data_IF_898100932467
#
_entry.id   IF_898100932467
#
_cell.length_a   1.000
_cell.length_b   1.000
_cell.length_c   1.000
_cell.angle_alpha   90.00
_cell.angle_beta   90.00
_cell.angle_gamma   90.00
#
_symmetry.space_group_name_H-M   'P 1'
#
loop_
_entity.id
_entity.type
_entity.pdbx_description
1 polymer ?
#
# COMPACT_ATOMS: atom_id res chain seq x y z
N UNK A 1 -24.22 -73.37 -6.53
CA UNK A 1 -22.94 -72.20 -7.20
C UNK A 1 -24.42 -71.21 -8.25
N UNK A 2 -24.55 -70.79 -8.14
CA UNK A 2 -25.46 -69.56 -9.09
C UNK A 2 -24.13 -68.75 -9.75
N UNK A 3 -24.05 -69.39 -10.72
CA UNK A 3 -22.79 -68.13 -11.89
C UNK A 3 -24.30 -67.39 -12.98
N UNK A 4 -24.07 -65.99 -12.81
CA UNK A 4 -24.49 -65.42 -13.59
C UNK A 4 -23.62 -64.83 -15.00
N UNK A 5 -24.29 -65.39 -16.53
CA UNK A 5 -23.64 -65.35 -17.30
C UNK A 5 -22.90 -63.92 -17.94
N UNK A 6 -23.89 -63.15 -16.99
CA UNK A 6 -22.98 -61.61 -17.67
C UNK A 6 -22.50 -60.98 -16.59
N UNK A 7 -21.73 -59.63 -16.41
CA UNK A 7 -21.46 -58.98 -15.30
C UNK A 7 -22.31 -58.21 -14.74
N UNK A 8 -22.73 -58.22 -13.81
CA UNK A 8 -23.57 -56.85 -13.22
C UNK A 8 -22.99 -55.97 -13.01
N UNK A 9 -23.82 -55.04 -14.43
CA UNK A 9 -23.51 -53.67 -14.52
C UNK A 9 -23.69 -53.16 -13.18
N UNK A 10 -22.94 -52.53 -12.87
CA UNK A 10 -23.02 -51.62 -11.30
C UNK A 10 -22.78 -50.06 -12.05
N UNK A 11 -22.61 -48.73 -11.19
CA UNK A 11 -22.55 -47.56 -11.35
C UNK A 11 -21.15 -47.85 -10.68
N UNK A 12 -20.19 -46.63 -11.12
CA UNK A 12 -19.29 -46.18 -10.43
C UNK A 12 -19.24 -45.13 -8.98
N UNK A 13 -18.77 -45.39 -8.38
CA UNK A 13 -18.73 -44.22 -7.08
C UNK A 13 -18.16 -42.27 -7.81
N UNK A 14 -18.97 -42.12 -7.15
CA UNK A 14 -19.13 -40.39 -7.49
C UNK A 14 -19.13 -39.12 -6.67
N UNK A 15 -17.80 -38.03 -6.48
CA UNK A 15 -18.30 -37.11 -5.64
C UNK A 15 -19.59 -36.09 -6.06
N UNK A 16 -20.47 -35.45 -5.10
CA UNK A 16 -21.45 -34.92 -5.20
C UNK A 16 -21.89 -33.52 -4.37
N UNK A 17 -21.68 -32.67 -4.55
CA UNK A 17 -22.08 -31.15 -3.44
C UNK A 17 -23.32 -30.66 -3.30
N UNK A 18 -24.11 -31.29 -4.35
CA UNK A 18 -25.58 -30.66 -4.55
C UNK A 18 -26.24 -32.05 -3.25
N UNK A 19 -25.82 -33.06 -3.13
CA UNK A 19 -26.86 -34.14 -2.33
C UNK A 19 -27.47 -35.46 -3.53
N UNK A 20 -26.47 -35.14 -4.32
CA UNK A 20 -26.32 -36.31 -5.78
C UNK A 20 -26.78 -35.83 -7.01
N UNK A 21 -27.85 -34.64 -7.07
CA UNK A 21 -28.24 -34.10 -8.26
C UNK A 21 -27.29 -34.05 -9.79
N UNK A 22 -26.31 -33.66 -8.97
CA UNK A 22 -24.89 -33.79 -10.06
C UNK A 22 -23.42 -34.76 -9.83
N UNK A 23 -23.25 -35.34 -10.50
CA UNK A 23 -22.24 -35.90 -10.28
C UNK A 23 -20.77 -35.28 -10.61
N UNK A 24 -20.06 -35.23 -9.91
CA UNK A 24 -18.87 -34.04 -10.00
C UNK A 24 -17.77 -34.94 -10.69
N UNK A 25 -17.41 -35.28 -11.89
CA UNK A 25 -16.92 -35.88 -12.66
C UNK A 25 -15.81 -35.40 -13.26
N UNK A 26 -15.42 -34.57 -13.46
CA UNK A 26 -14.55 -33.03 -13.51
C UNK A 26 -13.63 -32.19 -12.80
N UNK A 27 -12.15 -31.50 -13.38
CA UNK A 27 -12.16 -30.39 -12.64
C UNK A 27 -13.18 -29.41 -13.04
N UNK A 28 -14.02 -29.36 -13.82
CA UNK A 28 -15.32 -27.55 -13.73
C UNK A 28 -15.97 -27.91 -12.41
N UNK A 29 -16.34 -29.12 -12.28
CA UNK A 29 -17.25 -29.17 -10.63
C UNK A 29 -16.33 -28.74 -9.55
N UNK A 30 -14.59 -29.16 -9.74
CA UNK A 30 -14.39 -29.23 -8.50
C UNK A 30 -13.49 -27.67 -8.40
N UNK A 31 -13.54 -26.98 -8.98
CA UNK A 31 -12.62 -25.70 -9.19
C UNK A 31 -13.83 -24.24 -9.53
N UNK A 32 -15.11 -25.02 -9.61
CA UNK A 32 -15.84 -23.58 -10.06
C UNK A 32 -16.02 -22.86 -8.55
N UNK A 33 -16.28 -21.57 -8.94
CA UNK A 33 -16.43 -20.52 -8.34
C UNK A 33 -17.76 -20.26 -8.33
N UNK A 34 -19.34 -19.57 -7.00
CA UNK A 34 -20.18 -19.20 -6.90
C UNK A 34 -20.11 -18.22 -6.38
N UNK A 35 -20.76 -16.88 -7.09
CA UNK A 35 -20.66 -15.57 -6.46
C UNK A 35 -21.81 -15.03 -5.84
N UNK A 36 -21.52 -14.28 -5.14
CA UNK A 36 -22.93 -13.76 -3.98
C UNK A 36 -24.24 -13.63 -4.82
N UNK A 37 -24.47 -12.91 -5.91
CA UNK A 37 -25.32 -13.37 -6.74
C UNK A 37 -26.15 -14.12 -7.34
N UNK A 38 -25.55 -16.01 -7.08
CA UNK A 38 -25.89 -16.96 -7.29
C UNK A 38 -25.46 -17.03 -8.90
N UNK A 39 -24.70 -16.87 -9.30
CA UNK A 39 -23.49 -17.02 -10.86
C UNK A 39 -22.37 -17.80 -10.60
N UNK A 40 -22.74 -19.28 -11.00
CA UNK A 40 -21.55 -20.07 -10.87
C UNK A 40 -20.60 -19.91 -12.17
N UNK A 41 -19.27 -20.45 -12.03
CA UNK A 41 -18.23 -19.62 -12.93
C UNK A 41 -17.48 -20.68 -12.85
N UNK A 42 -17.56 -21.92 -14.10
CA UNK A 42 -16.52 -22.93 -13.75
C UNK A 42 -14.94 -22.57 -14.86
N UNK A 43 -14.30 -23.29 -14.96
CA UNK A 43 -13.47 -23.46 -15.42
C UNK A 43 -12.99 -23.43 -16.75
N UNK A 44 -14.28 -24.12 -17.55
CA UNK A 44 -14.85 -24.17 -19.30
C UNK A 44 -15.25 -22.88 -19.36
N UNK A 45 -15.78 -22.19 -18.27
CA UNK A 45 -16.95 -20.83 -18.67
C UNK A 45 -15.90 -19.72 -18.19
N UNK A 46 -15.08 -19.52 -17.71
CA UNK A 46 -14.15 -18.64 -17.15
C UNK A 46 -13.58 -18.07 -18.37
N UNK A 47 -13.74 -16.92 -18.58
CA UNK A 47 -12.97 -15.41 -19.65
C UNK A 47 -12.29 -14.80 -18.76
N UNK A 48 -12.38 -14.77 -17.64
CA UNK A 48 -11.40 -13.88 -16.85
C UNK A 48 -9.94 -13.83 -17.07
N UNK A 49 -9.33 -12.52 -16.69
CA UNK A 49 -8.29 -12.01 -16.80
C UNK A 49 -7.82 -10.64 -16.20
N UNK A 50 -6.44 -10.85 -16.27
CA UNK A 50 -5.82 -9.11 -15.46
C UNK A 50 -6.68 -7.76 -16.29
N UNK A 51 -7.00 -7.92 -17.34
CA UNK A 51 -7.47 -6.94 -18.29
C UNK A 51 -8.93 -7.12 -18.37
N UNK A 52 -9.97 -8.12 -18.04
CA UNK A 52 -10.94 -8.27 -18.02
C UNK A 52 -11.45 -9.26 -16.73
N UNK A 53 -11.44 -8.47 -15.53
CA UNK A 53 -11.72 -9.14 -14.27
C UNK A 53 -13.27 -9.66 -13.89
N UNK A 54 -13.67 -10.58 -13.55
CA UNK A 54 -14.99 -10.51 -12.80
C UNK A 54 -15.53 -9.59 -11.71
N UNK A 55 -16.60 -8.84 -12.20
CA UNK A 55 -16.72 -7.58 -11.19
C UNK A 55 -17.99 -8.27 -10.12
N UNK A 56 -17.16 -8.16 -8.94
CA UNK A 56 -17.99 -8.37 -7.69
C UNK A 56 -18.80 -7.20 -7.46
N UNK A 57 -19.86 -7.20 -5.67
CA UNK A 57 -20.60 -6.02 -5.51
C UNK A 57 -19.20 -5.72 -4.52
N UNK A 58 -19.84 -3.89 -4.06
CA UNK A 58 -18.57 -3.49 -2.95
C UNK A 58 -18.83 -4.48 -1.39
N UNK A 59 -17.98 -4.17 -0.88
CA UNK A 59 -18.12 -4.64 1.16
C UNK A 59 -18.17 -6.39 1.25
N UNK A 60 -18.26 -6.70 -0.18
CA UNK A 60 -17.73 -8.67 0.31
C UNK A 60 -16.32 -8.92 0.77
N UNK A 61 -16.45 -9.82 0.90
CA UNK A 61 -15.08 -10.30 1.18
C UNK A 61 -15.09 -12.26 0.11
N UNK A 62 -14.12 -12.68 0.53
CA UNK A 62 -13.77 -14.04 -0.41
C UNK A 62 -14.96 -15.23 0.15
N UNK A 63 -14.85 -14.89 1.66
CA UNK A 63 -16.12 -15.92 2.14
C UNK A 63 -17.19 -15.74 1.82
N UNK A 64 -17.32 -14.75 0.83
CA UNK A 64 -19.21 -14.66 0.23
C UNK A 64 -18.79 -14.91 -0.93
N UNK A 65 -17.65 -15.96 -1.55
CA UNK A 65 -17.34 -16.27 -3.12
C UNK A 65 -17.92 -17.61 -2.49
N UNK A 66 -18.52 -18.37 -2.65
CA UNK A 66 -18.49 -19.93 -2.28
C UNK A 66 -17.51 -20.67 -3.63
N UNK A 67 -16.88 -21.80 -2.81
CA UNK A 67 -16.47 -22.66 -3.45
C UNK A 67 -16.42 -24.05 -2.74
N UNK A 68 -15.80 -25.09 -3.12
CA UNK A 68 -16.14 -26.62 -2.54
C UNK A 68 -15.17 -26.66 -0.83
N UNK A 69 -14.24 -25.57 -0.95
CA UNK A 69 -13.31 -25.55 0.24
C UNK A 69 -14.50 -24.78 1.29
N UNK A 70 -14.11 -25.43 2.69
CA UNK A 70 -14.78 -24.80 4.02
C UNK A 70 -14.12 -23.44 4.38
N UNK A 71 -15.71 -22.69 4.66
CA UNK A 71 -14.71 -21.17 4.45
C UNK A 71 -13.72 -20.85 5.58
N UNK A 72 -13.17 -21.59 6.54
CA UNK A 72 -12.00 -21.37 7.55
C UNK A 72 -10.96 -22.61 6.57
N UNK A 73 -11.12 -22.66 5.47
CA UNK A 73 -9.53 -23.58 5.12
C UNK A 73 -9.29 -23.34 3.76
N UNK A 74 -8.45 -22.84 3.42
CA UNK A 74 -7.61 -22.96 1.99
C UNK A 74 -7.11 -24.21 1.26
N UNK A 75 -7.37 -25.55 1.83
CA UNK A 75 -7.45 -26.67 1.33
C UNK A 75 -8.51 -27.68 2.14
N UNK A 76 -9.00 -28.63 1.23
CA UNK A 76 -9.47 -29.67 1.68
C UNK A 76 -8.84 -31.29 1.12
N UNK A 77 -8.97 -32.46 1.84
CA UNK A 77 -8.28 -33.39 1.36
C UNK A 77 -10.01 -33.97 0.68
N UNK A 78 -9.81 -34.84 -0.14
CA UNK A 78 -11.26 -35.79 -0.95
C UNK A 78 -11.76 -36.60 0.16
N UNK A 79 -10.78 -37.07 1.03
CA UNK A 79 -11.48 -38.51 1.99
C UNK A 79 -12.40 -37.24 2.82
N UNK A 80 -11.66 -36.16 3.07
CA UNK A 80 -12.54 -35.41 4.10
C UNK A 80 -14.18 -34.90 3.56
N UNK A 81 -14.19 -34.61 2.34
CA UNK A 81 -15.39 -35.00 1.76
C UNK A 81 -16.11 -36.01 1.75
N UNK A 82 -15.46 -37.28 1.83
CA UNK A 82 -16.54 -38.16 1.88
C UNK A 82 -16.82 -38.95 3.59
N UNK A 83 -16.08 -37.87 3.97
CA UNK A 83 -16.46 -38.30 5.93
C UNK A 83 -17.57 -37.03 6.00
N UNK A 84 -17.88 -35.79 5.01
CA UNK A 84 -18.70 -34.78 5.29
C UNK A 84 -20.09 -35.76 4.44
N UNK A 85 -20.23 -36.44 3.70
CA UNK A 85 -21.37 -37.10 2.41
C UNK A 85 -21.15 -37.01 1.13
N UNK A 86 -20.27 -35.97 0.84
CA UNK A 86 -19.87 -35.49 -0.28
C UNK A 86 -19.71 -36.59 -1.38
N UNK A 87 -20.10 -37.71 -1.40
CA UNK A 87 -20.14 -38.67 -2.48
C UNK A 87 -21.30 -39.61 -2.64
N UNK A 88 -21.88 -40.58 -3.77
CA UNK A 88 -22.80 -41.70 -4.18
C UNK A 88 -22.23 -42.55 -4.50
N UNK A 89 -22.93 -43.62 -4.83
CA UNK A 89 -23.01 -44.94 -5.54
C UNK A 89 -24.43 -45.01 -5.93
N UNK A 90 -24.62 -45.53 -7.32
CA UNK A 90 -26.00 -45.39 -7.60
C UNK A 90 -26.46 -46.64 -7.20
N UNK A 91 -25.67 -48.11 -7.16
CA UNK A 91 -26.13 -49.37 -6.44
C UNK A 91 -25.79 -49.42 -5.03
N UNK A 92 -25.57 -48.45 -4.38
CA UNK A 92 -25.26 -48.30 -3.14
C UNK A 92 -23.93 -49.67 -2.86
N UNK A 93 -23.27 -49.64 -2.81
CA UNK A 93 -21.80 -50.10 -2.83
C UNK A 93 -21.24 -48.68 -1.91
N UNK A 94 -20.20 -49.35 -0.59
CA UNK A 94 -19.39 -48.71 -0.25
C UNK A 94 -20.29 -48.11 1.33
N UNK A 95 -21.82 -48.46 1.84
CA UNK A 95 -22.60 -48.39 2.32
C UNK A 95 -21.65 -48.53 3.91
N UNK A 96 -21.18 -49.16 4.37
CA UNK A 96 -20.56 -49.70 5.69
C UNK A 96 -19.64 -49.04 5.94
N UNK A 97 -19.02 -48.59 7.26
CA UNK A 97 -17.85 -48.00 7.64
C UNK A 97 -16.86 -48.43 7.45
N UNK A 98 -15.76 -46.89 6.48
CA UNK A 98 -14.57 -47.52 6.41
C UNK A 98 -14.27 -48.28 4.84
N UNK A 99 -15.49 -48.52 4.18
CA UNK A 99 -15.79 -49.19 2.39
C UNK A 99 -15.33 -48.13 1.96
N UNK A 100 -15.48 -46.82 1.97
CA UNK A 100 -14.84 -46.08 0.72
C UNK A 100 -14.24 -45.01 1.35
N UNK A 101 -13.23 -44.47 0.43
CA UNK A 101 -11.51 -43.73 0.43
C UNK A 101 -11.34 -43.18 -0.68
N UNK A 102 -10.91 -41.86 -0.57
CA UNK A 102 -10.43 -40.74 -1.51
C UNK A 102 -9.19 -40.80 -1.14
N UNK A 103 -8.47 -40.35 -2.29
CA UNK A 103 -6.89 -39.97 -2.47
C UNK A 103 -7.09 -38.79 -3.18
N UNK A 104 -6.50 -37.47 -2.87
CA UNK A 104 -6.29 -36.34 -3.69
C UNK A 104 -6.45 -35.14 -2.27
N UNK A 105 -6.60 -33.82 -3.13
CA UNK A 105 -6.69 -32.50 -2.76
C UNK A 105 -7.13 -31.42 -3.33
N UNK A 106 -7.88 -30.42 -2.46
CA UNK A 106 -8.06 -28.97 -3.12
C UNK A 106 -7.28 -28.60 -2.55
N UNK A 107 -6.57 -26.90 -3.05
CA UNK A 107 -6.13 -26.05 -2.34
C UNK A 107 -6.75 -24.56 -3.11
N UNK A 108 -6.22 -23.63 -2.40
CA UNK A 108 -6.83 -22.28 -2.83
C UNK A 108 -5.72 -21.55 -2.21
N UNK A 109 -5.27 -20.23 -3.51
CA UNK A 109 -4.41 -19.31 -2.97
C UNK A 109 -4.63 -18.14 -3.68
N UNK A 110 -5.29 -17.08 -2.80
CA UNK A 110 -5.63 -15.72 -3.00
C UNK A 110 -4.30 -14.57 -3.05
N UNK A 111 -4.19 -14.24 -4.22
CA UNK A 111 -3.19 -12.91 -4.39
C UNK A 111 -3.49 -11.73 -4.14
N UNK A 112 -3.64 -10.05 -4.14
CA UNK A 112 -4.17 -9.46 -5.10
C UNK A 112 -2.86 -9.01 -6.02
N UNK A 113 -3.29 -7.83 -6.43
CA UNK A 113 -2.46 -7.19 -7.80
C UNK A 113 -1.26 -7.15 -7.69
N UNK A 114 -0.56 -7.26 -5.85
CA UNK A 114 1.24 -6.62 -6.31
C UNK A 114 1.55 -8.30 -5.92
N UNK A 115 0.79 -9.19 -5.62
CA UNK A 115 1.43 -10.33 -5.28
C UNK A 115 1.26 -10.92 -4.16
N UNK A 116 0.55 -10.25 -3.64
CA UNK A 116 0.47 -10.49 -1.83
C UNK A 116 -0.46 -11.47 -1.51
N UNK A 117 -0.15 -12.76 -0.87
CA UNK A 117 -1.17 -13.64 -0.28
C UNK A 117 -2.79 -13.23 1.00
N UNK A 118 -3.38 -12.95 0.17
CA UNK A 118 -4.50 -12.58 0.99
C UNK A 118 -5.52 -13.75 1.99
N UNK A 119 -5.77 -13.28 2.95
CA UNK A 119 -7.27 -13.94 3.45
C UNK A 119 -8.15 -13.95 2.96
N UNK A 120 -9.31 -15.39 3.03
CA UNK A 120 -10.71 -14.89 2.63
C UNK A 120 -11.66 -14.52 3.04
N UNK A 121 -11.33 -14.14 4.77
CA UNK A 121 -12.15 -12.91 5.59
C UNK A 121 -12.08 -11.49 5.28
N UNK A 122 -11.02 -11.18 4.54
CA UNK A 122 -10.39 -9.69 4.65
C UNK A 122 -11.53 -9.05 2.92
N UNK A 123 -11.77 -7.80 3.96
CA UNK A 123 -12.54 -7.54 2.91
C UNK A 123 -12.06 -6.73 1.53
N UNK A 124 -12.83 -7.40 0.21
CA UNK A 124 -12.02 -6.79 -1.16
C UNK A 124 -12.04 -5.15 -0.86
N UNK A 125 -10.99 -4.56 -1.41
CA UNK A 125 -9.84 -3.30 -1.37
C UNK A 125 -9.61 -3.12 -3.31
N UNK A 126 -10.46 -2.15 -3.46
CA UNK A 126 -10.14 -1.70 -5.20
C UNK A 126 -8.60 -1.27 -5.36
N UNK A 127 -8.04 -0.60 -4.09
CA UNK A 127 -6.30 -0.35 -4.47
C UNK A 127 -5.57 -2.23 -4.34
N UNK A 128 -6.03 -3.15 -4.47
CA UNK A 128 -5.27 -4.36 -4.03
C UNK A 128 -6.11 -5.17 -5.28
N UNK A 129 -7.47 -4.44 -5.64
CA UNK A 129 -7.88 -5.22 -7.25
C UNK A 129 -7.12 -5.24 -8.49
N UNK A 130 -7.08 -6.30 -9.26
CA UNK A 130 -7.96 -7.22 -9.18
C UNK A 130 -7.10 -8.20 -8.44
N UNK A 131 -7.60 -9.09 -7.74
CA UNK A 131 -7.34 -10.07 -7.39
C UNK A 131 -7.27 -11.24 -8.06
N UNK A 132 -6.43 -12.41 -7.68
CA UNK A 132 -6.33 -13.90 -8.17
C UNK A 132 -6.49 -14.63 -7.37
N UNK A 133 -7.63 -15.30 -7.73
CA UNK A 133 -7.83 -16.74 -7.12
C UNK A 133 -7.13 -17.67 -7.90
N UNK A 134 -7.18 -18.88 -7.73
CA UNK A 134 -6.10 -19.81 -7.88
C UNK A 134 -6.82 -20.88 -6.62
N UNK A 135 -8.05 -21.89 -7.57
CA UNK A 135 -7.92 -23.11 -7.34
C UNK A 135 -7.00 -24.30 -7.99
N UNK A 136 -6.53 -25.33 -7.04
CA UNK A 136 -6.24 -26.63 -7.82
C UNK A 136 -6.42 -27.93 -7.08
N UNK A 137 -6.51 -28.89 -7.96
CA UNK A 137 -6.71 -30.09 -7.77
C UNK A 137 -5.68 -31.22 -7.84
N UNK A 138 -5.29 -32.24 -7.08
CA UNK A 138 -4.08 -32.34 -7.07
C UNK A 138 -4.48 -33.68 -7.99
N UNK A 139 -6.04 -33.99 -8.29
CA UNK A 139 -6.05 -35.41 -8.87
C UNK A 139 -6.47 -36.42 -7.51
N UNK A 140 -6.61 -37.69 -8.27
CA UNK A 140 -6.72 -38.51 -7.16
C UNK A 140 -7.88 -39.50 -7.92
N UNK A 141 -8.42 -40.84 -6.84
CA UNK A 141 -9.53 -41.54 -7.07
C UNK A 141 -10.36 -41.47 -5.59
N UNK A 142 -11.67 -42.21 -5.99
CA UNK A 142 -12.87 -42.61 -5.03
C UNK A 142 -13.03 -44.24 -5.07
N UNK A 143 -12.82 -44.75 -4.20
CA UNK A 143 -12.41 -46.06 -4.50
C UNK A 143 -13.87 -46.59 -3.53
N UNK A 144 -14.77 -47.53 -3.73
CA UNK A 144 -15.75 -48.31 -3.08
C UNK A 144 -14.90 -49.74 -2.94
N UNK A 145 -15.00 -50.64 -1.56
CA UNK A 145 -14.73 -52.16 -1.71
C UNK A 145 -15.83 -52.86 -2.55
N UNK A 146 -16.73 -52.72 -2.63
CA UNK A 146 -17.39 -53.55 -3.54
C UNK A 146 -18.00 -52.48 -5.10
N UNK A 147 -18.30 -53.27 -5.72
CA UNK A 147 -18.86 -52.63 -6.91
C UNK A 147 -18.23 -52.92 -8.60
N UNK A 148 -19.12 -52.97 -9.63
CA UNK A 148 -17.86 -53.14 -10.91
C UNK A 148 -18.99 -52.40 -11.52
N UNK A 149 -18.26 -50.95 -11.78
CA UNK A 149 -16.94 -50.48 -11.49
C UNK A 149 -16.94 -50.13 -10.05
N UNK A 150 -15.48 -50.31 -9.02
CA UNK A 150 -15.87 -50.06 -7.63
C UNK A 150 -14.84 -48.97 -7.59
N UNK A 151 -14.26 -47.83 -9.13
CA UNK A 151 -13.81 -46.72 -8.50
C UNK A 151 -14.12 -45.60 -9.89
N UNK A 152 -13.72 -44.41 -9.47
CA UNK A 152 -13.76 -43.39 -10.12
C UNK A 152 -12.35 -42.45 -10.12
N UNK A 153 -11.85 -41.88 -11.28
CA UNK A 153 -10.78 -41.24 -11.34
C UNK A 153 -11.25 -39.75 -11.20
N UNK A 154 -10.68 -38.78 -10.73
CA UNK A 154 -10.14 -37.49 -10.98
C UNK A 154 -8.83 -36.97 -11.03
N UNK A 155 -8.56 -36.26 -13.03
CA UNK A 155 -7.65 -35.56 -13.15
C UNK A 155 -7.41 -33.85 -12.02
N UNK A 156 -6.17 -34.16 -11.90
CA UNK A 156 -5.61 -32.92 -11.50
C UNK A 156 -5.93 -31.38 -12.64
N UNK A 157 -5.84 -30.29 -11.75
CA UNK A 157 -6.00 -29.15 -12.85
C UNK A 157 -6.01 -28.15 -12.23
N UNK A 158 -5.86 -26.68 -12.54
CA UNK A 158 -6.06 -25.38 -11.99
C UNK A 158 -6.75 -24.59 -12.50
N UNK A 159 -7.52 -23.50 -11.85
CA UNK A 159 -8.05 -22.70 -12.71
C UNK A 159 -7.68 -21.49 -11.61
N UNK A 160 -7.72 -20.00 -12.90
CA UNK A 160 -7.08 -19.01 -11.91
C UNK A 160 -8.21 -18.11 -12.42
N UNK A 161 -9.01 -17.61 -11.26
CA UNK A 161 -10.28 -16.31 -11.52
C UNK A 161 -9.57 -15.37 -11.28
N UNK A 162 -9.73 -14.04 -11.95
CA UNK A 162 -9.24 -12.47 -11.73
C UNK A 162 -10.77 -12.14 -10.93
N UNK A 163 -10.66 -11.41 -9.82
CA UNK A 163 -11.83 -10.41 -9.34
C UNK A 163 -11.70 -9.18 -8.84
N UNK A 164 -12.80 -8.29 -9.28
CA UNK A 164 -12.46 -7.31 -8.95
C UNK A 164 -13.58 -6.26 -8.43
N UNK A 165 -13.61 -5.02 -8.02
CA UNK A 165 -15.06 -4.30 -7.21
C UNK A 165 -14.80 -3.04 -8.76
N UNK A 166 -16.37 -2.91 -8.40
CA UNK A 166 -17.13 -1.13 -9.41
C UNK A 166 -16.22 -0.41 -9.70
N UNK A 167 -15.80 -0.48 -10.89
CA UNK A 167 -14.92 0.78 -11.37
C UNK A 167 -15.13 2.17 -11.11
N UNK A 168 -15.27 2.68 -9.56
CA UNK A 168 -15.23 3.66 -9.57
C UNK A 168 -13.63 4.61 -9.33
N UNK A 169 -13.05 5.43 -9.18
CA UNK A 169 -11.88 6.26 -9.19
C UNK A 169 -11.66 6.29 -7.37
N UNK A 170 -10.39 5.68 -7.27
CA UNK A 170 -9.95 5.69 -5.72
C UNK A 170 -8.97 5.95 -5.58
N UNK A 171 -7.98 6.36 -4.82
CA UNK A 171 -6.94 7.43 -4.60
C UNK A 171 -6.01 6.25 -3.70
N UNK A 172 -5.21 5.89 -3.87
CA UNK A 172 -4.99 4.39 -2.94
C UNK A 172 -3.60 4.77 -1.86
N UNK A 173 -2.44 5.09 -2.55
CA UNK A 173 -1.71 6.09 -2.44
C UNK A 173 -1.59 7.59 -2.82
N UNK A 174 -0.36 8.01 -2.11
CA UNK A 174 0.09 9.24 -2.45
C UNK A 174 2.09 8.67 -2.60
N UNK A 175 2.74 9.18 -3.66
CA UNK A 175 3.64 9.17 -3.59
C UNK A 175 4.94 10.09 -3.62
N UNK A 176 5.62 10.64 -2.61
CA UNK A 176 7.04 11.56 -2.45
C UNK A 176 7.56 10.73 -2.93
N UNK A 177 9.11 11.40 -2.92
CA UNK A 177 10.48 10.40 -3.36
C UNK A 177 10.36 8.94 -2.27
N UNK A 178 10.44 7.98 -3.02
CA UNK A 178 10.73 7.00 -2.30
C UNK A 178 11.84 6.46 -2.00
N UNK A 179 12.84 7.47 -2.67
CA UNK A 179 14.26 7.13 -2.21
C UNK A 179 14.60 6.70 -0.61
N UNK A 180 15.38 5.94 -0.25
CA UNK A 180 15.62 5.75 1.40
C UNK A 180 14.31 5.63 2.20
N UNK A 181 13.18 4.88 1.28
CA UNK A 181 11.83 4.67 1.98
C UNK A 181 11.82 3.36 2.32
N UNK A 182 12.71 2.28 2.57
CA UNK A 182 12.72 0.84 2.64
C UNK A 182 12.71 0.42 1.78
N UNK A 183 12.87 0.92 0.35
CA UNK A 183 13.00 -0.33 -0.81
C UNK A 183 14.35 -0.93 -0.89
N UNK A 184 14.95 -2.22 -1.38
CA UNK A 184 16.03 -2.83 -1.51
C UNK A 184 16.56 -2.79 -3.61
N UNK A 185 17.34 -2.39 -3.71
CA UNK A 185 18.05 -2.68 -4.78
C UNK A 185 17.77 -1.38 -5.66
N UNK A 186 17.11 -0.27 -5.40
CA UNK A 186 17.56 1.17 -6.06
C UNK A 186 18.40 2.12 -5.58
N UNK A 187 18.82 2.46 -4.54
CA UNK A 187 20.47 3.01 -3.93
C UNK A 187 20.87 1.82 -3.31
N UNK A 188 22.10 1.42 -3.04
CA UNK A 188 22.60 0.84 -2.20
C UNK A 188 22.85 1.21 -0.82
N UNK A 189 22.31 2.27 -0.56
CA UNK A 189 21.90 3.02 0.78
C UNK A 189 20.59 2.95 1.45
N UNK A 190 19.39 2.11 0.59
CA UNK A 190 18.10 2.00 0.78
C UNK A 190 18.45 0.68 1.27
N UNK A 191 17.41 0.86 2.79
CA UNK A 191 17.02 -0.69 3.24
C UNK A 191 16.24 -0.80 4.31
N UNK A 192 15.65 -1.51 4.23
CA UNK A 192 13.80 -1.65 4.65
C UNK A 192 14.24 -0.76 6.58
N UNK A 193 15.14 -0.60 6.76
CA UNK A 193 14.89 0.33 8.51
C UNK A 193 14.42 1.88 7.97
N UNK A 194 14.25 2.18 7.06
CA UNK A 194 13.68 3.75 7.09
C UNK A 194 12.43 3.57 6.76
N UNK A 195 11.83 2.07 6.41
CA UNK A 195 10.41 1.96 6.07
C UNK A 195 9.33 2.64 7.79
N UNK A 196 8.04 2.93 7.44
CA UNK A 196 7.58 3.21 8.05
C UNK A 196 6.23 1.95 8.18
N UNK A 197 5.13 2.31 9.11
CA UNK A 197 4.55 1.28 9.53
C UNK A 197 3.85 0.65 8.46
N UNK A 198 3.36 -0.41 7.81
CA UNK A 198 2.78 -1.26 6.81
C UNK A 198 1.39 -0.72 6.36
N UNK A 199 0.83 -0.56 6.98
CA UNK A 199 -0.53 0.64 7.46
C UNK A 199 -0.66 2.21 7.26
N UNK A 200 0.58 2.79 7.32
CA UNK A 200 0.57 4.01 6.77
C UNK A 200 1.75 4.34 5.32
N UNK A 201 2.56 3.00 5.44
CA UNK A 201 3.91 3.33 4.32
C UNK A 201 3.73 2.14 3.22
N UNK A 202 3.60 2.25 2.33
CA UNK A 202 4.36 0.89 1.21
C UNK A 202 6.19 1.91 0.83
N UNK A 203 6.81 0.89 0.72
CA UNK A 203 8.43 1.29 0.10
C UNK A 203 8.30 1.71 -0.94
N UNK A 204 6.95 0.98 -2.45
CA UNK A 204 6.73 1.03 -3.48
C UNK A 204 5.85 2.27 -4.11
N UNK A 205 4.69 2.47 -3.34
CA UNK A 205 4.02 3.13 -3.39
C UNK A 205 3.63 3.96 -3.03
N UNK A 206 4.14 4.27 -1.47
CA UNK A 206 4.08 5.60 -0.51
C UNK A 206 3.35 5.59 0.55
N UNK A 207 2.59 7.11 0.93
CA UNK A 207 1.79 6.64 1.57
C UNK A 207 0.61 6.35 1.27
N UNK A 208 -0.34 5.45 2.57
CA UNK A 208 -1.59 5.06 2.09
C UNK A 208 -2.50 6.45 2.43
N UNK A 209 -3.43 6.20 1.96
CA UNK A 209 -4.51 7.73 2.62
C UNK A 209 -4.91 6.88 3.14
N UNK A 210 -5.36 7.73 4.54
CA UNK A 210 -5.64 7.38 5.92
C UNK A 210 -7.31 7.78 5.98
N UNK A 211 -7.64 8.61 5.30
CA UNK A 211 -8.76 8.89 4.89
C UNK A 211 -9.47 9.90 4.22
N UNK A 212 -10.67 9.58 3.53
CA UNK A 212 -11.31 10.43 2.15
C UNK A 212 -11.85 11.65 2.92
N UNK A 213 -12.47 11.34 4.31
CA UNK A 213 -13.16 12.09 4.81
C UNK A 213 -12.70 13.43 5.50
N UNK A 214 -13.46 14.55 5.15
CA UNK A 214 -12.47 15.99 5.52
C UNK A 214 -12.65 16.25 6.66
N UNK A 215 -13.84 15.82 7.92
CA UNK A 215 -12.85 15.77 9.13
C UNK A 215 -11.74 15.26 9.53
N UNK A 216 -10.48 14.33 9.05
CA UNK A 216 -9.80 13.43 9.20
C UNK A 216 -9.02 13.42 7.99
N UNK A 217 -8.78 14.92 7.01
CA UNK A 217 -7.71 15.21 5.69
C UNK A 217 -6.32 15.13 6.54
N UNK A 218 -6.50 15.73 8.13
CA UNK A 218 -5.04 16.13 8.88
C UNK A 218 -4.52 14.99 9.61
N UNK A 219 -5.44 13.43 9.03
CA UNK A 219 -4.42 12.11 9.10
C UNK A 219 -3.62 12.07 7.96
N UNK A 220 -3.52 12.57 6.73
CA UNK A 220 -3.31 12.44 5.63
C UNK A 220 -1.70 13.11 5.31
N UNK A 221 -0.72 12.68 4.15
CA UNK A 221 0.17 13.45 3.93
C UNK A 221 0.00 14.06 3.13
N UNK A 222 0.37 15.36 2.75
CA UNK A 222 1.78 16.11 3.58
C UNK A 222 0.84 16.83 5.12
N UNK A 223 1.45 16.35 6.28
CA UNK A 223 1.52 17.69 6.90
C UNK A 223 2.47 18.93 6.92
N UNK A 224 4.14 18.76 6.36
CA UNK A 224 4.72 19.56 6.29
C UNK A 224 4.79 19.74 4.45
N UNK A 225 4.99 21.11 4.27
CA UNK A 225 5.37 21.52 3.05
C UNK A 225 6.27 22.67 2.63
N UNK A 226 7.26 22.92 1.30
CA UNK A 226 7.59 23.62 1.20
C UNK A 226 7.23 24.29 -0.54
N UNK A 227 8.32 25.40 -1.20
CA UNK A 227 7.59 26.19 -2.63
C UNK A 227 8.03 24.71 -3.43
N UNK A 228 8.06 24.16 -4.35
CA UNK A 228 8.50 23.30 -5.55
C UNK A 228 7.91 21.87 -5.44
N UNK A 229 7.86 21.70 -3.78
CA UNK A 229 7.60 20.12 -3.61
C UNK A 229 6.47 19.53 -4.07
N UNK A 230 6.56 18.17 -4.59
CA UNK A 230 5.68 17.53 -4.85
C UNK A 230 5.31 16.18 -4.63
N UNK A 231 4.08 15.60 -4.98
CA UNK A 231 4.16 13.91 -4.88
C UNK A 231 2.77 13.51 -5.75
N UNK A 232 3.11 12.27 -6.14
CA UNK A 232 2.13 11.85 -7.32
C UNK A 232 1.30 11.02 -6.60
N UNK A 233 -0.20 11.24 -7.55
CA UNK A 233 -1.55 10.18 -6.88
C UNK A 233 -1.66 8.89 -7.79
N UNK A 234 -1.25 8.28 -6.73
CA UNK A 234 -1.67 6.29 -7.33
C UNK A 234 -3.12 5.77 -7.35
N UNK A 235 -3.91 6.58 -8.30
CA UNK A 235 -5.06 6.65 -8.99
C UNK A 235 -5.70 5.13 -9.05
N UNK A 236 -6.39 4.03 -8.37
CA UNK A 236 -7.04 2.41 -8.87
C UNK A 236 -8.67 3.29 -9.34
N UNK A 237 -8.91 1.75 -10.20
CA UNK A 237 -10.43 1.52 -10.27
C UNK A 237 -10.22 2.33 -11.94
N UNK A 238 -9.59 3.50 -11.88
CA UNK A 238 -9.73 4.20 -13.74
C UNK A 238 -8.35 4.62 -13.71
N UNK A 239 -8.17 4.34 -15.26
CA UNK A 239 -7.02 5.55 -15.81
C UNK A 239 -7.07 7.08 -14.99
N UNK A 240 -6.35 7.67 -14.70
CA UNK A 240 -6.50 8.88 -14.02
C UNK A 240 -6.18 9.55 -15.14
N UNK A 241 -5.89 9.59 -16.41
CA UNK A 241 -6.10 10.67 -17.22
C UNK A 241 -7.24 10.80 -17.57
N UNK A 242 -8.44 10.21 -17.27
CA UNK A 242 -9.59 10.92 -17.44
C UNK A 242 -10.18 11.93 -16.28
N UNK A 243 -9.13 12.08 -15.56
CA UNK A 243 -10.23 12.99 -14.65
C UNK A 243 -9.38 14.54 -14.64
N UNK A 244 -10.40 15.26 -14.20
CA UNK A 244 -10.08 16.83 -13.89
C UNK A 244 -10.53 17.64 -12.46
N UNK A 245 -9.08 17.97 -12.51
CA UNK A 245 -9.00 18.22 -11.29
C UNK A 245 -9.53 19.57 -10.17
N UNK A 246 -10.07 19.77 -9.12
CA UNK A 246 -10.39 21.41 -8.86
C UNK A 246 -9.40 21.49 -7.57
N UNK A 247 -8.86 22.27 -7.26
CA UNK A 247 -8.36 22.40 -5.67
C UNK A 247 -8.95 23.26 -4.93
N UNK A 248 -9.41 22.75 -3.95
CA UNK A 248 -10.65 23.82 -3.00
C UNK A 248 -9.43 24.09 -1.81
N UNK A 249 -8.92 25.26 -1.21
CA UNK A 249 -8.28 25.85 -0.01
C UNK A 249 -8.49 27.25 0.05
N UNK A 250 -8.11 27.44 1.46
CA UNK A 250 -8.44 29.51 1.62
C UNK A 250 -7.37 29.81 2.02
N UNK A 251 -6.01 29.41 2.05
CA UNK A 251 -4.79 29.99 2.45
C UNK A 251 -4.14 30.82 1.29
N UNK A 252 -3.00 31.38 2.17
CA UNK A 252 -1.72 32.12 0.73
C UNK A 252 -1.33 30.34 -0.11
N UNK A 253 -0.99 29.81 0.53
CA UNK A 253 -0.08 28.68 -0.04
C UNK A 253 -1.60 27.38 -1.13
N UNK A 254 -0.48 27.44 -2.47
CA UNK A 254 -1.80 27.06 -3.22
C UNK A 254 -1.22 25.39 -3.84
N UNK A 255 -1.79 25.02 -4.37
CA UNK A 255 -1.71 23.43 -4.72
C UNK A 255 -2.06 23.41 -6.47
N UNK A 256 -0.95 22.64 -7.32
CA UNK A 256 -1.93 22.80 -8.47
C UNK A 256 -1.76 21.07 -8.69
N UNK A 257 -2.84 20.48 -9.71
CA UNK A 257 -2.49 19.26 -10.42
C UNK A 257 -2.58 18.68 -11.44
N UNK A 258 -1.66 18.33 -12.46
CA UNK A 258 -1.12 18.50 -13.29
C UNK A 258 -0.79 16.78 -13.40
N UNK A 259 -0.50 16.25 -15.02
CA UNK A 259 0.07 15.50 -15.75
C UNK A 259 1.07 15.39 -16.04
N UNK A 260 1.94 15.02 -15.43
CA UNK A 260 3.96 14.41 -15.75
C UNK A 260 3.91 12.84 -16.69
N UNK A 261 4.52 13.11 -18.13
CA UNK A 261 4.74 12.10 -18.88
C UNK A 261 3.03 11.27 -18.92
N UNK A 262 3.28 9.95 -19.16
CA UNK A 262 2.06 9.34 -20.24
C UNK A 262 0.78 9.32 -19.06
N UNK A 263 0.79 9.29 -17.81
CA UNK A 263 -0.31 8.69 -16.71
C UNK A 263 -0.27 9.26 -15.25
N UNK A 264 1.14 9.77 -14.91
CA UNK A 264 1.04 10.51 -13.58
C UNK A 264 0.59 11.89 -13.11
N UNK A 265 -0.46 11.31 -12.06
CA UNK A 265 -1.42 12.46 -11.85
C UNK A 265 -0.58 13.43 -10.49
N UNK A 266 0.14 14.49 -11.00
CA UNK A 266 1.18 15.08 -9.71
C UNK A 266 0.29 16.32 -9.23
N UNK A 267 0.42 16.65 -7.86
CA UNK A 267 0.16 17.37 -7.20
C UNK A 267 2.05 18.04 -6.87
N UNK A 268 1.88 19.56 -6.91
CA UNK A 268 2.46 20.95 -6.76
C UNK A 268 2.48 22.06 -5.49
N UNK A 269 3.28 21.84 -4.87
CA UNK A 269 2.60 22.63 -3.94
C UNK A 269 3.64 24.10 -3.95
N UNK A 270 3.31 25.08 -3.64
CA UNK A 270 3.81 26.43 -4.18
C UNK A 270 3.65 27.69 -2.71
N UNK A 271 4.08 28.30 -2.73
CA UNK A 271 3.88 29.11 -1.73
C UNK A 271 5.14 30.18 -1.07
N UNK A 272 5.49 30.86 0.02
CA UNK A 272 6.28 31.64 0.31
C UNK A 272 7.76 30.97 0.24
N UNK A 273 8.56 31.37 -0.48
CA UNK A 273 9.98 31.29 -0.50
C UNK A 273 10.93 32.37 -0.44
N UNK A 274 12.14 32.61 -0.54
CA UNK A 274 13.13 33.53 -0.45
C UNK A 274 13.52 33.18 -2.12
N UNK A 275 13.80 34.30 -2.70
CA UNK A 275 14.59 34.71 -4.00
C UNK A 275 16.02 34.65 -3.60
N UNK A 276 16.65 35.23 -4.73
CA UNK A 276 18.08 34.86 -5.02
C UNK A 276 18.84 35.94 -3.97
N UNK A 277 17.99 37.44 -3.99
CA UNK A 277 18.65 38.49 -3.11
C UNK A 277 18.22 38.43 -1.95
N UNK A 278 17.14 37.81 -1.56
CA UNK A 278 17.08 36.94 0.02
C UNK A 278 18.09 36.36 0.29
N UNK A 279 18.46 35.18 -0.39
CA UNK A 279 19.23 33.48 -0.23
C UNK A 279 20.45 34.72 -0.22
N UNK A 280 21.07 35.43 -0.96
CA UNK A 280 22.61 36.16 -1.03
C UNK A 280 22.96 37.12 -0.09
N UNK A 281 21.71 37.58 1.26
CA UNK A 281 21.69 38.88 1.71
C UNK A 281 21.90 37.76 3.34
N UNK A 282 22.51 38.65 4.04
CA UNK A 282 23.00 38.13 5.67
C UNK A 282 21.89 38.68 6.12
N UNK A 283 20.87 39.35 6.09
CA UNK A 283 19.69 40.21 6.71
C UNK A 283 18.47 40.34 5.59
N UNK A 284 18.04 39.41 5.05
CA UNK A 284 16.85 39.19 4.37
C UNK A 284 15.39 40.39 4.46
N UNK A 285 14.96 40.99 3.94
CA UNK A 285 13.50 41.49 4.40
C UNK A 285 13.04 39.99 4.45
N UNK A 286 11.61 40.56 5.25
CA UNK A 286 10.32 39.57 5.87
C UNK A 286 10.08 39.60 4.19
N UNK A 287 9.56 37.64 4.49
CA UNK A 287 8.49 37.19 3.33
C UNK A 287 7.18 37.76 3.86
N UNK A 288 6.34 36.68 3.17
CA UNK A 288 4.98 36.52 3.97
C UNK A 288 5.37 34.89 4.60
N UNK A 289 4.28 35.21 5.82
CA UNK A 289 4.38 33.57 6.65
C UNK A 289 3.11 33.13 6.74
N UNK A 290 2.84 32.38 6.15
CA UNK A 290 1.33 31.30 6.11
C UNK A 290 0.75 31.55 7.08
N UNK A 291 -0.64 31.65 7.26
CA UNK A 291 -1.46 30.98 8.32
C UNK A 291 -2.21 29.69 8.33
N UNK A 292 -1.16 28.84 9.32
CA UNK A 292 -1.48 27.79 9.58
C UNK A 292 -1.95 26.96 10.41
N UNK A 293 -2.92 26.04 10.36
CA UNK A 293 -3.16 24.52 9.46
C UNK A 293 -3.68 25.51 8.30
N UNK A 294 -3.17 24.76 7.38
CA UNK A 294 -4.38 25.19 5.84
C UNK A 294 -4.29 24.29 4.92
N UNK A 295 -5.93 23.62 4.85
CA UNK A 295 -6.75 22.59 4.65
C UNK A 295 -6.50 22.63 3.20
N UNK A 296 -6.45 20.96 1.97
CA UNK A 296 -6.42 21.28 0.98
C UNK A 296 -7.56 20.05 0.26
N UNK A 297 -8.42 20.28 0.07
CA UNK A 297 -9.09 19.53 -0.75
C UNK A 297 -8.92 19.58 -2.06
N UNK A 298 -8.34 18.49 -2.74
CA UNK A 298 -8.44 18.15 -4.09
C UNK A 298 -9.15 17.24 -5.10
N UNK A 299 -10.33 17.57 -5.57
CA UNK A 299 -11.47 17.18 -6.41
C UNK A 299 -11.13 16.72 -7.59
N UNK A 300 -10.98 15.06 -8.27
CA UNK A 300 -10.62 14.63 -9.13
C UNK A 300 -12.32 14.23 -9.93
N UNK A 301 -12.90 14.63 -11.06
CA UNK A 301 -14.14 13.71 -11.91
C UNK A 301 -13.27 13.71 -13.36
N UNK A 302 -14.67 12.99 -13.62
CA UNK A 302 -14.42 11.89 -14.90
C UNK A 302 -15.71 12.69 -15.55
N UNK A 303 -16.22 12.15 -17.11
CA UNK A 303 -16.77 12.28 -17.49
C UNK A 303 -18.42 12.04 -17.68
N UNK A 304 -18.52 10.56 -16.64
CA UNK A 304 -19.43 9.82 -16.51
C UNK A 304 -19.82 10.57 -15.55
N UNK A 305 -19.53 11.45 -14.37
CA UNK A 305 -20.06 12.25 -12.82
C UNK A 305 -19.45 11.01 -11.83
N UNK A 306 -18.27 10.01 -12.23
CA UNK A 306 -17.70 9.55 -10.94
C UNK A 306 -16.73 10.79 -10.30
N UNK A 307 -16.69 10.43 -9.18
CA UNK A 307 -15.38 11.22 -8.38
C UNK A 307 -14.64 11.08 -7.42
N UNK A 308 -13.58 11.34 -7.18
CA UNK A 308 -12.70 11.15 -6.12
C UNK A 308 -12.12 12.31 -5.23
N UNK A 309 -11.77 12.17 -4.30
CA UNK A 309 -11.17 13.31 -3.61
C UNK A 309 -10.36 12.92 -2.73
N UNK A 310 -9.35 13.75 -2.53
CA UNK A 310 -8.04 13.58 -1.56
C UNK A 310 -7.75 15.10 -1.36
N UNK A 311 -7.93 15.12 0.73
CA UNK A 311 -7.25 16.06 1.52
C UNK A 311 -6.23 15.98 2.16
N UNK A 312 -5.55 16.82 2.64
CA UNK A 312 -4.93 17.03 3.72
C UNK A 312 -4.47 18.59 4.21
N UNK A 313 -3.98 18.54 5.45
CA UNK A 313 -3.62 19.30 6.64
C UNK A 313 -1.87 20.20 6.35
N UNK A 314 -1.78 21.29 5.68
CA UNK A 314 -0.43 21.38 6.18
C UNK A 314 -0.86 22.05 7.40
N UNK A 315 0.33 21.88 8.26
CA UNK A 315 0.54 22.08 9.73
C UNK A 315 2.02 23.17 9.99
N UNK A 316 3.05 22.88 9.04
CA UNK A 316 4.42 23.66 8.87
C UNK A 316 4.79 23.84 7.04
N UNK A 317 5.45 24.66 7.67
CA UNK A 317 5.85 25.23 5.99
C UNK A 317 7.54 25.67 5.83
N UNK A 318 8.31 25.12 5.46
CA UNK A 318 9.63 25.29 5.06
C UNK A 318 10.53 26.10 4.14
N UNK A 319 11.02 27.03 4.16
CA UNK A 319 12.36 27.58 3.57
C UNK A 319 13.37 27.70 3.66
N UNK A 320 14.31 27.37 2.65
CA UNK A 320 15.53 27.04 2.50
C UNK A 320 16.54 28.11 1.85
N UNK A 321 17.19 28.09 2.78
CA UNK A 321 18.59 29.37 1.50
C UNK A 321 19.65 29.06 0.81
N UNK A 322 18.78 28.29 -0.43
CA UNK A 322 19.64 27.27 -1.59
C UNK A 322 20.79 26.87 -1.05
N UNK A 323 21.89 27.00 -1.85
CA UNK A 323 23.37 26.65 -1.63
C UNK A 323 23.75 27.46 -0.71
N UNK A 324 23.47 28.44 0.11
CA UNK A 324 24.33 28.99 0.98
C UNK A 324 24.60 28.56 2.48
N UNK A 325 26.29 28.06 2.50
CA UNK A 325 26.19 27.77 3.62
C UNK A 325 26.66 28.83 4.74
N UNK A 326 26.52 28.91 6.05
CA UNK A 326 26.92 29.39 7.13
C UNK A 326 26.95 29.06 8.72
N UNK A 327 27.75 29.55 9.48
CA UNK A 327 27.28 29.35 11.01
C UNK A 327 26.17 29.37 11.46
N UNK A 328 25.68 28.47 12.43
CA UNK A 328 24.45 28.63 12.95
C UNK A 328 24.21 29.74 13.44
N UNK A 329 24.68 30.43 14.20
CA UNK A 329 24.17 31.95 14.55
C UNK A 329 23.85 32.74 13.23
N UNK A 330 24.29 32.67 12.01
CA UNK A 330 23.88 33.47 10.94
C UNK A 330 22.70 33.15 10.04
N UNK A 331 22.77 31.50 9.93
CA UNK A 331 21.76 30.70 9.72
C UNK A 331 20.24 31.33 10.47
N UNK A 332 20.12 31.46 11.76
CA UNK A 332 19.59 31.62 12.40
C UNK A 332 19.36 33.08 12.38
N UNK A 333 19.79 33.94 12.59
CA UNK A 333 19.58 35.40 12.03
C UNK A 333 19.15 35.72 10.65
N UNK A 334 19.19 34.99 9.86
CA UNK A 334 18.82 35.03 8.26
C UNK A 334 17.22 34.38 8.42
N UNK A 335 16.83 33.30 9.33
CA UNK A 335 15.76 32.96 9.33
C UNK A 335 14.80 33.89 9.87
N UNK A 336 15.17 34.47 11.56
CA UNK A 336 14.51 35.86 11.86
C UNK A 336 14.24 37.00 11.20
N UNK A 337 15.56 37.27 9.85
CA UNK A 337 15.12 38.26 9.60
C UNK A 337 13.76 38.00 8.26
N UNK A 338 13.76 37.05 8.01
CA UNK A 338 12.16 36.34 6.66
C UNK A 338 11.21 36.46 7.92
N UNK A 339 11.13 36.24 8.89
CA UNK A 339 9.65 36.12 9.85
C UNK A 339 9.66 34.94 10.34
N UNK A 340 10.93 34.08 10.14
CA UNK A 340 10.66 32.77 9.86
C UNK A 340 11.78 32.50 11.83
N UNK A 341 12.14 31.51 11.90
CA UNK A 341 12.67 30.98 12.76
C UNK A 341 13.43 29.65 12.08
N UNK A 342 14.98 29.10 12.83
CA UNK A 342 15.51 28.11 12.25
C UNK A 342 14.56 27.21 12.75
N UNK A 343 14.79 25.70 12.14
CA UNK A 343 14.08 24.33 11.91
C UNK A 343 14.65 23.69 13.58
N UNK A 344 13.92 23.12 14.08
CA UNK A 344 14.39 21.68 15.41
C UNK A 344 14.61 20.71 14.96
N UNK A 345 15.25 19.69 15.34
CA UNK A 345 15.58 18.73 14.80
C UNK A 345 14.44 17.77 15.29
N UNK A 346 13.66 18.33 15.72
CA UNK A 346 11.79 17.45 15.61
C UNK A 346 11.03 18.14 14.41
N UNK A 347 11.43 19.40 14.12
CA UNK A 347 10.79 20.08 13.26
C UNK A 347 10.87 18.82 11.53
N UNK A 348 12.37 18.06 11.45
CA UNK A 348 13.01 17.98 10.13
C UNK A 348 12.94 16.21 10.40
N UNK A 349 13.07 15.63 11.43
CA UNK A 349 13.17 14.17 11.88
C UNK A 349 12.68 13.62 12.73
N UNK A 350 12.20 12.42 12.72
CA UNK A 350 11.70 11.39 14.10
C UNK A 350 13.00 10.58 14.50
N UNK A 351 14.39 10.99 13.49
CA UNK A 351 15.34 10.12 14.07
C UNK A 351 15.75 10.12 15.58
N UNK A 352 15.77 8.67 16.61
CA UNK A 352 16.44 8.69 17.94
C UNK A 352 18.00 8.47 17.35
N UNK A 353 18.33 8.85 18.95
CA UNK A 353 19.87 8.76 18.96
C UNK A 353 20.16 7.26 20.03
N UNK A 354 19.87 6.38 18.75
CA UNK A 354 19.22 5.08 19.25
C UNK A 354 19.81 4.32 18.19
N UNK A 355 19.73 2.83 18.24
CA UNK A 355 19.81 1.73 17.41
C UNK A 355 21.41 2.27 16.50
N UNK A 356 21.15 2.33 15.27
CA UNK A 356 21.74 1.97 14.12
C UNK A 356 22.16 3.78 13.53
N UNK A 357 23.58 4.14 13.96
CA UNK A 357 24.08 5.14 13.48
C UNK A 357 24.15 6.25 14.94
N UNK A 358 23.54 5.41 15.80
CA UNK A 358 23.80 6.40 16.62
C UNK A 358 25.18 6.22 17.50
N UNK A 359 25.72 7.46 18.59
CA UNK A 359 26.80 7.48 19.45
C UNK A 359 26.80 8.36 20.27
N UNK A 360 28.07 9.24 20.35
CA UNK A 360 27.91 10.59 21.23
C UNK A 360 27.59 11.68 20.70
N UNK A 361 27.71 11.72 19.64
CA UNK A 361 27.87 12.73 18.22
C UNK A 361 25.77 13.15 18.30
N UNK A 362 25.36 12.16 18.42
CA UNK A 362 23.87 12.98 18.65
C UNK A 362 22.96 12.85 20.01
N UNK A 363 23.65 12.46 20.68
CA UNK A 363 23.56 12.45 22.22
C UNK A 363 22.62 13.84 22.87
N UNK A 364 21.35 13.55 23.04
CA UNK A 364 20.70 14.99 23.51
C UNK A 364 19.78 15.49 22.60
N UNK A 365 19.83 15.25 21.14
CA UNK A 365 19.64 15.81 20.13
C UNK A 365 18.11 15.02 20.60
N UNK A 366 16.78 15.54 19.94
CA UNK A 366 15.37 15.45 20.43
C UNK A 366 14.80 15.16 18.81
N UNK A 367 14.23 14.05 18.20
CA UNK A 367 13.31 14.46 17.00
C UNK A 367 12.04 13.90 17.42
N UNK A 368 11.24 13.93 16.40
CA UNK A 368 10.04 13.93 16.46
C UNK A 368 9.35 12.47 16.64
N UNK A 369 8.06 12.57 17.02
CA UNK A 369 7.50 11.50 17.36
C UNK A 369 6.10 11.07 16.45
N UNK A 370 6.31 9.66 16.34
CA UNK A 370 6.87 8.03 16.87
C UNK A 370 7.94 8.48 16.46
N UNK A 371 9.16 8.21 17.68
CA UNK A 371 10.60 8.18 17.30
C UNK A 371 10.87 6.85 16.15
N UNK A 372 11.91 6.55 15.21
CA UNK A 372 12.67 6.29 15.11
C UNK A 372 13.39 5.21 15.80
N UNK A 373 13.68 4.02 14.92
CA UNK A 373 14.57 3.01 16.38
C UNK A 373 16.22 2.71 15.97
N UNK A 374 15.92 3.99 15.20
CA UNK A 374 17.67 3.93 14.64
C UNK A 374 17.78 6.20 14.67
N UNK A 375 19.24 5.98 14.57
CA UNK A 375 19.59 7.71 13.72
C UNK A 375 19.44 7.96 12.65
N UNK A 376 18.35 8.08 12.31
CA UNK A 376 18.06 8.30 10.85
C UNK A 376 16.47 8.22 10.91
N UNK A 377 15.60 8.69 9.70
CA UNK A 377 14.38 8.71 9.98
C UNK A 377 13.53 7.36 10.04
N UNK A 378 12.40 7.13 10.48
CA UNK A 378 11.74 5.98 9.29
C UNK A 378 10.01 7.32 9.22
N UNK A 379 9.83 6.60 7.82
CA UNK A 379 8.62 7.11 7.09
C UNK A 379 7.22 7.33 8.05
N UNK A 380 6.92 8.31 8.08
CA UNK A 380 5.96 8.81 8.79
C UNK A 380 5.53 9.96 8.75
N UNK A 381 3.97 10.03 8.85
CA UNK A 381 3.12 10.94 8.49
C UNK A 381 3.25 12.31 9.83
N UNK A 382 3.38 13.17 10.06
CA UNK A 382 3.50 13.95 10.94
C UNK A 382 4.38 14.09 11.85
N UNK A 383 5.70 13.91 11.51
CA UNK A 383 6.97 13.29 12.23
C UNK A 383 8.30 14.04 11.67
N UNK A 384 8.01 14.79 11.26
CA UNK A 384 9.12 15.68 11.12
C UNK A 384 9.18 15.99 9.00
N UNK A 385 9.72 16.58 8.37
CA UNK A 385 10.03 17.59 7.36
C UNK A 385 10.44 16.21 6.27
N UNK A 386 11.88 15.77 6.76
CA UNK A 386 12.50 15.06 5.70
C UNK A 386 12.24 13.64 6.24
N UNK A 387 11.32 13.08 7.54
CA UNK A 387 10.45 12.18 7.60
C UNK A 387 9.01 12.03 6.73
N UNK A 388 8.69 13.02 6.08
CA UNK A 388 7.28 12.92 5.35
C UNK A 388 7.95 12.72 3.62
N UNK A 389 9.04 13.81 3.66
CA UNK A 389 9.42 14.42 2.07
C UNK A 389 10.40 13.34 1.85
N UNK A 390 11.29 12.75 3.02
CA UNK A 390 12.45 11.78 2.44
C UNK A 390 13.66 12.44 1.64
N UNK A 391 14.02 12.05 0.43
CA UNK A 391 15.40 12.69 0.07
C UNK A 391 14.87 13.95 -0.46
N UNK A 392 15.49 14.88 -0.28
CA UNK A 392 15.00 16.04 -0.62
C UNK A 392 15.64 16.56 -1.93
N UNK A 393 17.03 16.32 -2.22
CA UNK A 393 17.90 16.51 -3.30
C UNK A 393 16.95 15.77 -4.97
N UNK A 394 16.14 15.25 -5.20
CA UNK A 394 15.42 14.34 -6.08
C UNK A 394 14.02 15.26 -6.39
N UNK A 395 14.03 16.42 -5.97
CA UNK A 395 12.73 17.69 -5.76
C UNK A 395 13.74 18.42 -6.96
N UNK A 396 13.38 18.61 -8.36
CA UNK A 396 14.16 19.29 -9.17
C UNK A 396 14.18 20.73 -9.16
N UNK A 397 12.82 21.15 -8.60
CA UNK A 397 12.52 22.44 -8.73
C UNK A 397 12.47 22.84 -7.27
N UNK A 398 12.75 21.87 -6.04
CA UNK A 398 12.54 22.55 -4.97
C UNK A 398 13.62 22.95 -4.82
N UNK A 399 14.76 22.93 -4.99
CA UNK A 399 16.04 23.88 -4.74
C UNK A 399 16.88 23.10 -3.56
N UNK A 400 16.32 22.44 -2.46
CA UNK A 400 17.13 21.79 -1.92
C UNK A 400 18.33 21.06 -1.96
N UNK A 401 19.13 21.13 -1.24
CA UNK A 401 20.99 20.63 -1.49
C UNK A 401 21.10 19.16 -0.63
N UNK A 402 21.37 18.40 -1.21
CA UNK A 402 21.93 16.61 -0.71
C UNK A 402 22.92 16.61 0.45
N UNK A 403 22.58 17.64 1.69
CA UNK A 403 23.94 17.80 2.58
C UNK A 403 22.59 18.20 4.13
N UNK A 404 23.38 18.03 5.16
CA UNK A 404 22.77 18.99 6.74
C UNK A 404 22.58 20.30 6.70
N UNK A 405 21.46 20.11 7.79
CA UNK A 405 20.42 21.73 7.42
C UNK A 405 20.65 22.04 9.26
N UNK A 406 21.48 23.06 9.86
CA UNK A 406 21.35 23.65 10.57
C UNK A 406 20.23 23.79 11.49
N UNK A 407 20.20 22.93 12.68
CA UNK A 407 19.16 23.07 13.81
C UNK A 407 18.80 23.82 14.92
N UNK A 408 18.48 24.50 15.48
CA UNK A 408 18.15 25.49 16.65
C UNK A 408 19.10 24.81 18.08
N UNK A 409 18.38 23.67 17.88
CA UNK A 409 19.13 22.15 19.37
C UNK A 409 20.79 22.34 18.62
N UNK A 410 21.02 22.70 20.44
CA UNK A 410 22.47 22.45 20.72
C UNK A 410 22.89 21.62 22.13
N UNK A 411 24.45 21.33 21.62
CA UNK A 411 24.80 20.76 23.11
C UNK A 411 26.27 21.32 23.29
N UNK A 412 26.13 22.16 24.61
CA UNK A 412 27.39 22.77 24.78
C UNK A 412 27.65 23.78 23.62
N UNK A 413 29.07 23.77 22.98
CA UNK A 413 29.44 24.44 22.16
C UNK A 413 28.81 23.97 20.44
N UNK A 414 28.17 22.80 20.46
CA UNK A 414 27.60 22.12 19.19
C UNK A 414 26.50 22.09 18.90
N UNK A 415 25.96 22.23 17.75
CA UNK A 415 24.43 22.20 17.19
C UNK A 415 24.22 21.07 16.33
N UNK A 416 23.23 20.71 16.34
CA UNK A 416 22.86 19.48 15.96
C UNK A 416 22.04 19.64 14.68
N UNK A 417 23.23 19.30 13.09
CA UNK A 417 22.53 19.53 11.81
C UNK A 417 21.44 18.19 11.45
N UNK A 418 21.08 18.19 11.09
CA UNK A 418 20.00 16.98 10.06
C UNK A 418 20.24 16.65 8.75
N UNK A 419 20.55 15.65 8.39
CA UNK A 419 20.56 15.44 6.65
C UNK A 419 19.74 15.32 6.26
N UNK A 420 19.61 15.92 4.98
CA UNK A 420 18.06 16.24 4.19
C UNK A 420 18.08 14.54 3.27
N UNK A 421 18.83 13.82 3.36
CA UNK A 421 18.73 12.56 2.27
C UNK A 421 17.67 11.40 3.45
N UNK A 422 18.76 11.26 4.70
CA UNK A 422 18.14 10.22 5.25
C UNK A 422 17.40 10.46 7.04
N UNK A 423 17.62 12.21 7.39
CA UNK A 423 17.04 12.40 8.63
C UNK A 423 18.54 12.03 9.76
N UNK A 424 19.41 11.98 9.22
CA UNK A 424 20.35 11.56 10.30
C UNK A 424 21.08 12.63 11.12
N UNK A 425 20.79 12.74 12.40
CA UNK A 425 21.56 13.57 13.00
C UNK A 425 22.79 13.51 13.47
N UNK A 426 23.82 14.60 13.34
CA UNK A 426 25.16 14.08 14.05
C UNK A 426 25.46 16.26 14.74
N UNK A 427 26.04 15.96 15.16
CA UNK A 427 26.69 17.01 16.03
C UNK A 427 28.08 17.53 15.43
N UNK A 428 28.07 19.01 15.04
CA UNK A 428 29.23 20.20 14.69
C UNK A 428 29.84 21.19 15.87
N UNK A 429 30.93 21.83 15.63
CA UNK A 429 31.03 22.98 16.08
C UNK A 429 30.09 24.26 15.60
N UNK A 430 29.42 24.68 16.17
CA UNK A 430 28.43 25.78 16.00
C UNK A 430 28.65 26.96 15.24
N UNK A 431 30.49 26.83 14.64
CA UNK A 431 31.53 27.83 14.42
C UNK A 431 31.22 26.85 12.70
N UNK A 432 31.11 26.22 12.47
CA UNK A 432 31.04 25.99 10.99
C UNK A 432 30.25 26.01 10.24
N UNK A 433 30.52 26.23 9.24
CA UNK A 433 29.44 26.02 7.66
C UNK A 433 28.50 25.31 7.38
N UNK A 434 27.07 25.17 7.38
CA UNK A 434 26.34 24.56 7.18
C UNK A 434 25.21 24.84 6.17
N UNK A 435 24.24 23.82 5.94
CA UNK A 435 22.67 25.08 5.00
C UNK A 435 21.72 25.51 6.30
N UNK A 436 20.94 26.53 5.40
CA UNK A 436 19.85 27.18 6.52
C UNK A 436 18.51 26.57 6.32
N UNK A 437 18.01 25.91 7.35
CA UNK A 437 16.34 25.56 6.71
C UNK A 437 15.81 26.21 7.90
N UNK A 438 15.05 27.35 7.34
CA UNK A 438 13.71 28.07 8.09
C UNK A 438 12.33 27.27 8.73
N UNK A 439 11.54 27.43 9.21
CA UNK A 439 9.97 27.24 9.79
C UNK A 439 9.34 28.54 10.28
N UNK A 440 7.89 28.12 9.62
CA UNK A 440 7.35 29.45 10.44
C UNK A 440 6.88 29.27 12.08
N UNK A 441 6.75 30.48 12.49
CA UNK A 441 7.03 30.47 13.62
C UNK A 441 6.41 29.59 14.76
#
# INVERSE_FOLDING_TARGET
MVNTTNTIHGSAPYLTFDGGQTKATDTDSFLAIELPNGRVITPSTNTSSLANPIMVSAGITFNDIHMVLPLDSDSISLNDLITQGKWGDDDGDGQGAGEVTASGSISLVIKDKDGTTVSRGDTLNLCKAPYKVTLSSAGGNLVTQYGVPNSSTFSGGRADYYITLPSQPVICSVRPNLLLGGTTGIDSRDNPRYAGPSNIWSPTKGFFVQSASPSSYDLNFPTTGADGLYFDLDIGGIDGSQLRWTVNTSGSIRATVSRVGSSTTRVTLSGPKADSSQISSSSPGRISVPSLPQTFELVGRDSNGNEVRYGFVLRQWFVHRGAQEANASTQTAWCNSLGYRLARVRDLTNASCSGWGAGSWCQGAVGATPSSSNNGYKRHIGAGFFTEWGNMDYYADAGFVRDDYWTSDATGSDQFPVFSYDGYVDSYSASESRYGLCTAP
#
